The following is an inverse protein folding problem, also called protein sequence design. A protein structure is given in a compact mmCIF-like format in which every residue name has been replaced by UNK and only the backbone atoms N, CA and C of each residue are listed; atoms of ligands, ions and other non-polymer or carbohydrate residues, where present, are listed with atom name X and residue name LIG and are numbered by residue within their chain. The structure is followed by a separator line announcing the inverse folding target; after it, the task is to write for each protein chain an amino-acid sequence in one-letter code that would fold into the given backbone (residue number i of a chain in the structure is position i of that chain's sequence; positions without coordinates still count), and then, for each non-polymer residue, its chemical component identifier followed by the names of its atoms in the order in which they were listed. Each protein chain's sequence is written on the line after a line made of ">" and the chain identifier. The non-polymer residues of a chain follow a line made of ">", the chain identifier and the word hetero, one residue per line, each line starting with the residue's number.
data_IF_113417555826
#
_entry.id   IF_113417555826
#
_cell.length_a   1.000
_cell.length_b   1.000
_cell.length_c   1.000
_cell.angle_alpha   90.00
_cell.angle_beta   90.00
_cell.angle_gamma   90.00
#
_symmetry.space_group_name_H-M   'P 1'
#
loop_
_entity.id
_entity.type
_entity.pdbx_description
1 polymer ?
#
# COMPACT_ATOMS: atom_id res chain seq x y z
N UNK A 1 -43.82 -74.95 -35.42
CA UNK A 1 -43.15 -74.19 -34.09
C UNK A 1 -42.56 -73.29 -34.97
N UNK A 2 -43.07 -72.12 -34.04
CA UNK A 2 -42.34 -71.03 -34.37
C UNK A 2 -41.55 -70.60 -33.93
N UNK A 3 -40.50 -70.06 -33.69
CA UNK A 3 -39.66 -69.49 -33.23
C UNK A 3 -39.47 -68.24 -33.96
N UNK A 4 -39.87 -67.09 -32.67
CA UNK A 4 -39.97 -65.36 -32.37
C UNK A 4 -38.08 -65.42 -32.06
N UNK A 5 -37.48 -64.29 -32.85
CA UNK A 5 -36.60 -64.08 -32.73
C UNK A 5 -36.06 -62.50 -32.41
N UNK A 6 -36.30 -61.85 -31.10
CA UNK A 6 -36.07 -60.97 -30.33
C UNK A 6 -34.96 -60.10 -30.66
N UNK A 7 -34.81 -59.35 -32.13
CA UNK A 7 -34.04 -58.20 -31.80
C UNK A 7 -33.49 -57.17 -30.87
N UNK A 8 -33.00 -57.40 -29.62
CA UNK A 8 -32.33 -56.07 -29.19
C UNK A 8 -32.06 -54.88 -29.53
N UNK A 9 -32.45 -53.73 -30.57
CA UNK A 9 -32.13 -52.50 -30.57
C UNK A 9 -30.89 -51.77 -29.38
N UNK A 10 -30.00 -52.34 -29.66
CA UNK A 10 -29.23 -51.16 -28.85
C UNK A 10 -28.82 -49.98 -28.96
N UNK A 11 -29.59 -48.84 -28.61
CA UNK A 11 -29.17 -47.16 -28.66
C UNK A 11 -28.27 -46.91 -27.76
N UNK A 12 -27.33 -46.32 -28.30
CA UNK A 12 -26.33 -45.63 -27.97
C UNK A 12 -26.47 -44.38 -27.44
N UNK A 13 -26.82 -43.85 -26.51
CA UNK A 13 -27.00 -42.60 -26.27
C UNK A 13 -25.50 -41.95 -25.99
N UNK A 14 -25.19 -41.09 -26.79
CA UNK A 14 -23.64 -40.23 -26.77
C UNK A 14 -24.39 -39.38 -25.79
N UNK A 15 -23.68 -39.07 -24.66
CA UNK A 15 -23.80 -38.10 -23.94
C UNK A 15 -22.68 -37.12 -24.01
N UNK A 16 -22.75 -35.91 -25.15
CA UNK A 16 -21.73 -34.95 -24.92
C UNK A 16 -21.69 -34.44 -23.69
N UNK A 17 -20.74 -34.27 -22.70
CA UNK A 17 -20.50 -33.33 -21.94
C UNK A 17 -20.12 -32.67 -22.54
N UNK A 18 -20.98 -31.64 -22.38
CA UNK A 18 -20.64 -29.75 -22.47
C UNK A 18 -19.72 -29.29 -21.24
N UNK A 19 -18.17 -29.52 -21.24
CA UNK A 19 -17.64 -28.82 -20.26
C UNK A 19 -17.40 -27.33 -20.70
N UNK A 20 -18.35 -26.80 -20.54
CA UNK A 20 -18.20 -25.22 -20.09
C UNK A 20 -16.80 -25.05 -19.36
N UNK A 21 -15.90 -24.49 -19.98
CA UNK A 21 -14.58 -24.05 -19.77
C UNK A 21 -15.50 -22.51 -19.28
N UNK A 22 -15.69 -22.58 -17.87
CA UNK A 22 -15.68 -21.04 -17.14
C UNK A 22 -14.88 -20.32 -17.72
N UNK A 23 -15.30 -19.13 -18.80
CA UNK A 23 -13.98 -18.25 -18.95
C UNK A 23 -13.86 -17.70 -17.73
N UNK A 24 -12.44 -18.01 -17.19
CA UNK A 24 -11.51 -17.26 -16.36
C UNK A 24 -11.61 -15.64 -16.98
N UNK A 25 -13.02 -15.17 -16.45
CA UNK A 25 -12.70 -13.44 -16.40
C UNK A 25 -11.23 -13.01 -15.89
N UNK A 26 -10.46 -12.68 -17.45
CA UNK A 26 -9.42 -11.95 -17.51
C UNK A 26 -9.18 -11.16 -16.40
N UNK A 27 -9.08 -11.21 -15.82
CA UNK A 27 -8.73 -9.28 -14.23
C UNK A 27 -7.77 -8.93 -15.40
N UNK A 28 -8.26 -7.59 -15.75
CA UNK A 28 -7.81 -7.34 -16.93
C UNK A 28 -6.09 -6.45 -16.04
N UNK A 29 -4.93 -6.87 -16.96
CA UNK A 29 -3.74 -6.50 -15.83
C UNK A 29 -3.48 -5.36 -16.03
N UNK A 30 -4.01 -4.40 -15.73
CA UNK A 30 -4.01 -2.93 -15.36
C UNK A 30 -3.46 -2.80 -14.02
N UNK A 31 -3.88 -3.82 -13.17
CA UNK A 31 -2.99 -3.38 -11.73
C UNK A 31 -1.89 -3.79 -11.50
N UNK A 32 -1.35 -5.34 -12.19
CA UNK A 32 0.11 -5.75 -12.42
C UNK A 32 0.91 -5.01 -12.75
N UNK A 33 0.68 -4.31 -14.42
CA UNK A 33 1.41 -3.23 -14.77
C UNK A 33 1.57 -2.07 -13.95
N UNK A 34 1.12 -1.61 -12.95
CA UNK A 34 0.86 0.00 -12.18
C UNK A 34 2.20 -0.17 -11.42
N UNK A 35 2.15 -1.97 -10.96
CA UNK A 35 3.16 -2.05 -9.72
C UNK A 35 4.20 -2.42 -9.90
N UNK A 36 4.41 -3.41 -11.38
CA UNK A 36 5.73 -3.56 -11.77
C UNK A 36 6.50 -1.80 -11.80
N UNK A 37 5.60 -0.78 -12.61
CA UNK A 37 5.98 -0.22 -12.83
C UNK A 37 6.59 1.25 -11.46
N UNK A 38 5.66 1.16 -10.50
CA UNK A 38 6.14 1.75 -9.76
C UNK A 38 7.36 1.30 -8.52
N UNK A 39 7.24 -0.45 -8.81
CA UNK A 39 8.59 -1.46 -7.78
C UNK A 39 9.64 -0.72 -8.63
N UNK A 40 10.22 -0.75 -10.05
CA UNK A 40 10.82 -0.31 -10.78
C UNK A 40 11.35 1.24 -11.33
N UNK A 41 10.10 2.21 -10.83
CA UNK A 41 10.28 4.11 -10.46
C UNK A 41 10.99 3.93 -9.14
N UNK A 42 10.71 3.58 -7.65
CA UNK A 42 11.14 3.91 -6.96
C UNK A 42 12.53 2.83 -6.80
N UNK A 43 13.18 1.54 -6.75
CA UNK A 43 13.90 1.17 -6.87
C UNK A 43 14.80 1.85 -7.71
N UNK A 44 14.96 2.45 -8.81
CA UNK A 44 15.96 3.32 -9.68
C UNK A 44 16.24 4.63 -8.99
N UNK A 45 15.17 4.84 -7.64
CA UNK A 45 15.35 6.08 -6.56
C UNK A 45 16.02 5.50 -5.48
N UNK A 46 15.54 5.04 -5.38
CA UNK A 46 16.57 4.14 -3.80
C UNK A 46 16.53 2.46 -3.90
N UNK A 47 18.29 2.28 -4.41
CA UNK A 47 18.41 0.89 -4.84
C UNK A 47 18.67 -0.40 -3.55
N UNK A 48 17.51 -0.25 -2.74
CA UNK A 48 17.89 -1.12 -1.77
C UNK A 48 16.71 -1.97 -1.57
N UNK A 49 16.22 -2.48 -0.76
CA UNK A 49 15.30 -3.68 -0.31
C UNK A 49 13.92 -3.20 0.35
N UNK A 50 13.34 -3.37 -0.40
CA UNK A 50 11.54 -3.39 -0.39
C UNK A 50 11.24 -4.34 1.22
N UNK A 51 11.31 -3.63 2.26
CA UNK A 51 10.54 -4.46 3.43
C UNK A 51 9.15 -4.23 3.49
N UNK A 52 8.31 -3.49 3.21
CA UNK A 52 6.87 -3.11 3.22
C UNK A 52 6.45 -2.49 1.90
N UNK A 53 5.32 -2.67 1.64
CA UNK A 53 4.52 -2.48 0.46
C UNK A 53 3.13 -1.69 1.14
N UNK A 54 2.76 -0.79 0.82
CA UNK A 54 1.44 -0.21 0.75
C UNK A 54 1.00 0.72 0.07
N UNK A 55 -0.71 0.39 -0.13
CA UNK A 55 -1.74 0.90 -1.16
C UNK A 55 -2.58 1.77 -0.47
N UNK A 56 -2.04 3.22 -0.85
CA UNK A 56 -3.12 4.40 -0.04
C UNK A 56 -3.66 5.10 -0.56
N UNK A 57 -4.91 5.95 0.00
CA UNK A 57 -5.64 6.45 -0.87
C UNK A 57 -5.45 8.01 -0.32
N UNK A 58 -4.51 8.66 -0.85
CA UNK A 58 -4.07 10.15 -1.29
C UNK A 58 -5.32 11.29 -2.05
N UNK A 59 -5.98 11.94 -1.69
CA UNK A 59 -7.14 12.90 -2.03
C UNK A 59 -7.83 12.19 -3.09
N UNK A 60 -8.36 10.52 -2.68
CA UNK A 60 -8.65 9.95 -3.34
C UNK A 60 -7.95 9.60 -4.65
N UNK A 61 -6.57 9.43 -4.75
CA UNK A 61 -5.77 9.06 -6.19
C UNK A 61 -5.06 7.49 -5.18
N UNK A 62 -5.11 6.78 -5.55
CA UNK A 62 -4.41 5.45 -5.43
C UNK A 62 -2.87 5.77 -5.74
N UNK A 63 -2.29 5.33 -4.34
CA UNK A 63 -0.65 5.59 -4.63
C UNK A 63 -0.24 4.29 -3.77
N UNK A 64 0.86 3.70 -4.59
CA UNK A 64 1.76 2.80 -3.27
C UNK A 64 3.09 3.35 -3.08
N UNK A 65 3.30 3.32 -1.79
CA UNK A 65 4.03 3.24 -0.75
C UNK A 65 5.46 2.41 -0.54
N UNK A 66 6.47 2.01 -0.75
CA UNK A 66 7.36 1.08 -0.62
C UNK A 66 8.53 2.13 0.73
N UNK A 67 8.43 1.34 1.36
CA UNK A 67 9.68 1.28 2.55
C UNK A 67 10.77 0.91 1.94
N UNK A 68 12.05 1.26 1.95
CA UNK A 68 12.96 0.66 1.12
C UNK A 68 13.94 1.30 2.01
N UNK A 69 14.83 -0.78 2.71
CA UNK A 69 16.21 -0.57 3.18
C UNK A 69 17.34 -0.12 2.64
N UNK A 70 17.96 0.35 2.97
CA UNK A 70 19.25 0.99 2.31
C UNK A 70 20.49 -0.11 2.49
N UNK A 71 21.42 -0.27 1.76
CA UNK A 71 22.66 -1.05 2.19
C UNK A 71 23.65 -0.68 3.56
N UNK A 72 23.09 0.81 3.74
CA UNK A 72 24.02 1.80 4.63
C UNK A 72 23.17 1.65 6.02
N UNK A 73 22.08 1.65 5.72
CA UNK A 73 21.13 1.10 6.96
C UNK A 73 20.03 2.74 6.98
N UNK A 74 20.51 3.24 6.00
CA UNK A 74 19.29 4.41 5.77
C UNK A 74 17.81 3.36 5.16
N UNK A 75 16.87 4.24 6.06
CA UNK A 75 15.26 3.69 5.28
C UNK A 75 14.85 5.14 4.69
N UNK A 76 13.85 4.57 3.78
CA UNK A 76 13.54 5.35 3.06
C UNK A 76 12.21 5.23 2.45
N UNK A 77 10.67 5.87 2.42
CA UNK A 77 9.30 5.86 2.09
C UNK A 77 9.93 6.34 0.56
N UNK A 78 8.99 5.42 -0.09
CA UNK A 78 8.80 5.89 -1.87
C UNK A 78 7.99 5.96 -2.56
N UNK A 79 6.70 6.91 -2.07
CA UNK A 79 5.61 7.16 -3.14
C UNK A 79 5.69 7.46 -4.91
N UNK A 80 4.71 5.98 -5.29
CA UNK A 80 4.45 6.36 -6.46
C UNK A 80 2.78 6.04 -7.19
N UNK A 81 2.54 6.87 -7.66
CA UNK A 81 0.91 7.03 -8.14
C UNK A 81 0.66 6.07 -9.37
N UNK A 82 -0.29 5.12 -8.42
CA UNK A 82 -0.34 4.35 -9.57
C UNK A 82 -0.88 4.46 -10.67
N UNK A 83 -1.61 5.88 -10.85
CA UNK A 83 -2.00 6.15 -12.05
C UNK A 83 -1.03 6.13 -12.89
N UNK A 84 0.16 6.66 -12.49
CA UNK A 84 1.09 7.63 -13.86
C UNK A 84 2.54 6.01 -13.90
N UNK A 85 2.36 5.23 -12.72
CA UNK A 85 3.81 4.92 -12.54
C UNK A 85 4.94 5.85 -12.29
N UNK A 86 4.70 7.08 -12.12
CA UNK A 86 5.87 7.64 -11.78
C UNK A 86 5.88 8.07 -10.01
N UNK A 87 7.29 8.05 -9.27
CA UNK A 87 7.70 8.62 -7.81
C UNK A 87 6.66 9.87 -7.64
N UNK A 88 5.99 9.86 -6.77
CA UNK A 88 5.59 10.95 -6.76
C UNK A 88 6.17 11.69 -5.22
N UNK A 89 6.88 11.16 -4.06
CA UNK A 89 7.52 11.57 -3.37
C UNK A 89 8.64 10.57 -2.71
N UNK A 90 9.67 11.06 -1.86
CA UNK A 90 10.85 10.55 -1.67
C UNK A 90 10.68 11.22 -0.17
N UNK A 91 10.78 10.48 0.89
CA UNK A 91 11.10 10.62 2.50
C UNK A 91 12.30 9.76 3.51
N UNK A 92 13.09 10.35 4.46
CA UNK A 92 14.26 9.64 4.83
C UNK A 92 14.00 9.18 6.05
N UNK A 93 12.98 7.95 6.51
CA UNK A 93 12.48 7.46 7.49
C UNK A 93 14.10 7.53 8.87
N UNK A 94 13.60 8.36 9.27
CA UNK A 94 14.94 8.51 10.66
C UNK A 94 14.34 8.14 12.39
N UNK A 95 15.40 7.91 13.31
CA UNK A 95 14.99 7.78 14.62
C UNK A 95 14.40 8.49 15.44
N UNK A 96 13.65 8.69 15.97
CA UNK A 96 13.27 9.44 16.78
C UNK A 96 14.44 10.38 17.29
N UNK A 97 16.11 10.17 17.76
CA UNK A 97 16.67 10.49 18.06
C UNK A 97 17.80 11.19 17.41
N UNK A 98 17.25 11.14 15.94
CA UNK A 98 17.91 11.58 14.59
C UNK A 98 18.32 13.05 15.03
N UNK A 99 19.22 13.92 15.18
CA UNK A 99 20.33 15.13 15.30
C UNK A 99 19.55 15.77 14.04
N UNK A 100 19.57 15.57 12.71
CA UNK A 100 18.93 16.57 11.76
C UNK A 100 17.61 16.63 11.81
N UNK A 101 16.40 16.13 12.53
CA UNK A 101 15.20 15.83 12.74
C UNK A 101 14.84 16.97 14.26
N UNK A 102 15.90 16.19 15.37
CA UNK A 102 15.79 17.37 16.63
C UNK A 102 15.91 18.59 16.33
N UNK A 103 16.54 19.25 14.68
CA UNK A 103 17.20 20.79 14.49
C UNK A 103 16.10 21.30 13.84
N UNK A 104 15.19 20.45 12.88
CA UNK A 104 14.03 21.23 12.63
C UNK A 104 12.91 20.88 13.32
N UNK A 105 12.34 19.77 14.09
CA UNK A 105 11.26 19.72 15.12
C UNK A 105 10.95 21.18 16.40
N UNK A 106 9.70 21.52 16.09
CA UNK A 106 9.72 22.83 17.22
C UNK A 106 8.57 23.02 17.70
N UNK A 107 7.81 21.89 17.29
CA UNK A 107 6.98 21.11 17.92
C UNK A 107 7.08 19.59 18.61
N UNK A 108 6.35 19.17 19.91
CA UNK A 108 6.93 17.97 20.44
C UNK A 108 6.21 16.96 19.47
N UNK A 109 6.40 15.37 19.61
CA UNK A 109 5.86 14.68 19.20
C UNK A 109 4.56 14.12 20.02
N UNK A 110 4.10 14.27 21.38
CA UNK A 110 3.23 14.44 21.87
C UNK A 110 2.20 15.28 21.44
N UNK A 111 2.34 16.79 21.16
CA UNK A 111 1.61 17.57 20.82
C UNK A 111 1.13 17.84 18.93
N UNK A 112 1.86 17.19 18.03
CA UNK A 112 1.99 16.38 16.31
C UNK A 112 0.83 15.44 16.76
N UNK A 113 0.88 14.60 17.71
CA UNK A 113 0.22 12.93 18.20
C UNK A 113 -0.86 13.68 18.59
N UNK A 114 -1.39 14.89 19.29
CA UNK A 114 -2.86 15.30 19.56
C UNK A 114 -3.35 16.30 18.28
N UNK A 115 -2.43 16.85 17.82
CA UNK A 115 -3.33 17.21 16.78
C UNK A 115 -3.70 16.72 15.95
N UNK A 116 -3.56 15.07 15.48
CA UNK A 116 -3.51 14.00 14.55
C UNK A 116 -4.68 13.40 15.54
N UNK A 117 -4.60 13.05 16.16
CA UNK A 117 -6.14 12.03 17.13
C UNK A 117 -7.22 13.13 17.42
N UNK A 118 -6.89 14.68 17.05
CA UNK A 118 -7.81 15.47 17.08
C UNK A 118 -8.57 16.06 15.88
N UNK A 119 -8.04 15.41 14.53
CA UNK A 119 -8.33 15.54 13.37
C UNK A 119 -9.51 13.99 13.03
N UNK A 120 -8.49 13.03 13.62
CA UNK A 120 -9.04 11.39 13.45
C UNK A 120 -8.59 10.34 14.76
N UNK A 121 -9.58 9.94 15.40
CA UNK A 121 -10.13 9.56 16.82
C UNK A 121 -9.75 8.00 16.60
N UNK A 122 -8.46 7.75 17.21
CA UNK A 122 -8.33 6.55 17.19
C UNK A 122 -6.99 5.48 18.11
N UNK A 123 -6.73 4.80 17.90
CA UNK A 123 -5.48 3.97 18.64
C UNK A 123 -4.01 4.62 17.30
N UNK A 124 -3.62 5.22 17.79
CA UNK A 124 -2.17 5.46 17.01
C UNK A 124 -0.98 4.15 17.42
N UNK A 125 -1.24 3.57 16.07
CA UNK A 125 -0.41 1.98 15.93
C UNK A 125 1.02 2.07 15.75
N UNK A 126 1.48 3.25 14.60
CA UNK A 126 2.80 3.65 14.40
C UNK A 126 2.89 4.75 14.50
N UNK A 127 4.13 5.09 14.57
CA UNK A 127 4.95 6.75 14.23
C UNK A 127 6.37 6.51 13.74
N UNK A 128 6.45 7.36 12.65
CA UNK A 128 7.11 7.56 11.84
C UNK A 128 8.05 9.30 11.81
N UNK A 129 9.29 9.10 11.72
CA UNK A 129 10.07 10.80 11.72
C UNK A 129 10.78 10.67 10.49
N UNK A 130 10.19 11.34 9.71
CA UNK A 130 10.51 11.90 8.30
C UNK A 130 11.19 13.05 8.08
N UNK A 131 12.79 13.07 7.03
CA UNK A 131 13.06 14.68 6.43
C UNK A 131 12.55 14.38 5.08
N UNK A 132 11.94 15.18 5.08
CA UNK A 132 11.29 15.56 3.84
C UNK A 132 12.40 15.85 2.47
N UNK A 133 11.81 15.92 1.56
CA UNK A 133 12.70 16.45 0.40
C UNK A 133 12.93 17.78 -0.03
N UNK A 134 11.90 18.91 0.57
CA UNK A 134 12.38 20.02 0.68
C UNK A 134 12.93 20.36 1.53
N UNK A 135 13.36 20.20 2.78
CA UNK A 135 14.52 20.13 3.77
C UNK A 135 13.50 20.23 5.07
N UNK A 136 12.09 19.97 5.27
CA UNK A 136 11.50 20.05 6.51
C UNK A 136 11.56 18.63 7.12
N UNK A 137 10.85 18.45 7.97
CA UNK A 137 10.57 17.58 8.93
C UNK A 137 8.98 16.83 9.45
N UNK A 138 8.72 15.81 9.52
CA UNK A 138 7.28 15.32 9.78
C UNK A 138 7.14 14.11 10.54
N UNK A 139 6.00 14.51 11.23
CA UNK A 139 5.63 13.13 11.96
C UNK A 139 4.71 12.34 11.52
N UNK A 140 4.59 11.24 10.70
CA UNK A 140 4.12 10.02 10.92
C UNK A 140 3.00 9.72 11.43
N UNK A 141 1.82 9.54 11.62
CA UNK A 141 1.03 8.49 12.70
C UNK A 141 0.07 7.50 11.79
N UNK A 142 0.28 6.58 12.36
CA UNK A 142 -0.71 5.53 11.56
C UNK A 142 -1.86 5.16 12.98
N UNK A 143 -3.20 5.74 12.87
CA UNK A 143 -4.28 5.69 13.32
C UNK A 143 -5.32 4.59 12.90
N UNK A 144 -5.23 3.63 13.68
CA UNK A 144 -6.28 2.60 13.93
C UNK A 144 -7.54 3.56 14.34
N UNK A 145 -8.87 3.78 13.78
CA UNK A 145 -9.98 4.23 13.85
C UNK A 145 -10.89 2.55 14.48
N UNK A 146 -11.97 3.88 14.84
CA UNK A 146 -13.14 2.45 15.49
C UNK A 146 -13.28 1.42 14.76
N UNK A 147 -14.13 1.66 13.50
CA UNK A 147 -14.53 1.24 12.42
C UNK A 147 -13.31 0.30 11.41
N UNK A 148 -11.94 -0.11 12.08
CA UNK A 148 -10.74 -0.58 11.70
C UNK A 148 -10.46 -0.40 10.48
N UNK A 149 -10.35 0.66 9.97
CA UNK A 149 -9.59 1.68 8.96
C UNK A 149 -8.66 2.04 9.26
N UNK A 150 -7.50 2.10 9.12
CA UNK A 150 -5.86 2.91 8.94
C UNK A 150 -5.95 4.09 8.45
N UNK A 151 -5.85 5.13 9.09
CA UNK A 151 -5.25 6.61 8.45
C UNK A 151 -4.25 6.62 8.76
N UNK A 152 -3.23 7.37 8.28
CA UNK A 152 -1.84 7.90 8.33
C UNK A 152 -2.27 9.47 8.04
N UNK A 153 -1.20 10.13 9.25
CA UNK A 153 -1.21 11.60 9.47
C UNK A 153 -0.30 12.35 9.85
N UNK A 154 0.57 12.53 8.38
CA UNK A 154 1.42 13.48 8.41
C UNK A 154 1.25 14.79 9.13
N UNK A 155 2.22 15.21 10.31
CA UNK A 155 1.83 16.32 11.12
C UNK A 155 3.79 17.18 10.27
N UNK A 156 3.46 18.70 9.96
CA UNK A 156 4.78 19.39 10.38
C UNK A 156 5.37 19.41 11.46
N UNK A 157 6.59 18.63 11.34
CA UNK A 157 6.98 18.76 12.78
C UNK A 157 7.88 20.17 13.42
N UNK A 158 7.45 21.41 12.52
CA UNK A 158 8.18 22.80 12.86
C UNK A 158 6.35 23.70 13.05
N UNK A 159 5.40 23.27 12.28
CA UNK A 159 4.43 23.94 12.68
C UNK A 159 3.01 23.14 13.09
N UNK A 160 3.46 22.10 13.09
CA UNK A 160 2.49 21.17 14.00
C UNK A 160 0.89 21.05 13.16
N UNK A 161 1.39 21.24 12.16
CA UNK A 161 -0.50 21.22 11.50
C UNK A 161 -0.55 20.08 10.35
N UNK A 162 -1.51 19.56 10.21
CA UNK A 162 -1.39 18.20 9.74
C UNK A 162 -1.07 18.61 8.09
N UNK A 163 -0.13 18.09 6.78
CA UNK A 163 0.26 18.36 5.93
C UNK A 163 -0.56 16.81 4.73
N UNK A 164 -0.62 15.88 5.30
CA UNK A 164 -1.35 15.16 4.67
C UNK A 164 -2.29 14.28 5.64
N UNK A 165 -2.59 13.55 4.97
CA UNK A 165 -3.57 12.53 5.58
C UNK A 165 -4.36 11.89 4.10
N UNK A 166 -3.87 10.41 4.61
CA UNK A 166 -4.34 9.20 3.28
C UNK A 166 -5.01 7.84 4.34
N UNK A 167 -5.40 7.23 3.52
CA UNK A 167 -6.22 5.91 4.43
C UNK A 167 -5.56 4.75 3.30
N UNK A 168 -4.90 3.75 4.16
CA UNK A 168 -4.46 2.56 4.28
C UNK A 168 -5.57 1.52 3.56
N UNK A 169 -5.26 0.98 2.29
CA UNK A 169 -6.12 0.10 1.47
C UNK A 169 -5.99 -1.17 1.70
N UNK A 170 -4.45 -1.61 1.93
CA UNK A 170 -3.67 -3.00 1.93
C UNK A 170 -2.10 -2.70 2.34
N UNK A 171 -2.07 -3.57 3.23
CA UNK A 171 -0.21 -3.30 3.61
C UNK A 171 0.12 -4.80 3.02
N UNK A 172 1.22 -5.10 2.90
CA UNK A 172 2.25 -6.32 2.83
C UNK A 172 3.71 -6.18 3.04
N UNK A 173 4.25 -6.71 4.24
CA UNK A 173 5.72 -6.54 4.56
C UNK A 173 5.58 -6.81 5.84
N UNK A 174 6.69 -5.91 6.32
CA UNK A 174 6.94 -6.01 7.72
C UNK A 174 5.76 -4.25 8.79
N UNK A 175 6.37 -4.39 9.49
CA UNK A 175 5.69 -3.41 10.79
C UNK A 175 7.09 -3.52 11.36
#
# INVERSE_FOLDING_TARGET
>A
MFRLSLGVTLVAAAFFANTAFASHDTIKPVAYDSLGKCVKAALSKKDGKIVKLEMKSERKSPTYEFDIEMADGTAWDVECSVKTGKVTEIEEEVAADNEKFKALAKVSEADAKSTALAAHAGEVVEVEYELEPDGKASYEFDILEADHEEVKIEVDATTGKIVETSYEVYQVGQE
#
